data_IF_822163910144
#
_entry.id   IF_822163910144
#
_cell.length_a   1.000
_cell.length_b   1.000
_cell.length_c   1.000
_cell.angle_alpha   90.00
_cell.angle_beta   90.00
_cell.angle_gamma   90.00
#
_symmetry.space_group_name_H-M   'P 1'
#
loop_
_entity.id
_entity.type
_entity.pdbx_description
1 polymer ?
#
# COMPACT_ATOMS: atom_id res chain seq x y z
N UNK A 1 27.34 -19.82 -2.03
CA UNK A 1 26.19 -20.03 -1.73
C UNK A 1 25.82 -18.26 -1.11
N UNK A 2 26.23 -17.62 -2.13
CA UNK A 2 26.06 -16.02 -2.02
C UNK A 2 24.85 -15.03 -2.43
N UNK A 3 23.63 -15.59 -2.20
CA UNK A 3 22.36 -14.65 -3.00
C UNK A 3 22.00 -14.24 -1.33
N UNK A 4 22.52 -14.44 0.03
CA UNK A 4 21.70 -14.22 1.50
C UNK A 4 22.80 -13.48 1.85
N UNK A 5 24.24 -13.32 1.49
CA UNK A 5 25.28 -12.49 2.07
C UNK A 5 24.66 -10.72 1.25
N UNK A 6 24.25 -10.74 0.00
CA UNK A 6 23.71 -9.71 -0.22
C UNK A 6 22.38 -8.56 0.15
N UNK A 7 21.81 -9.58 1.11
CA UNK A 7 20.36 -9.43 1.71
C UNK A 7 20.93 -8.53 3.14
N UNK A 8 22.22 -8.95 3.35
CA UNK A 8 22.70 -8.51 4.99
C UNK A 8 23.59 -7.64 4.81
N UNK A 9 24.14 -7.63 4.03
CA UNK A 9 25.59 -6.70 3.55
C UNK A 9 25.51 -5.23 3.33
N UNK A 10 24.58 -4.47 3.39
CA UNK A 10 24.08 -3.57 3.15
C UNK A 10 22.82 -2.57 4.09
N UNK A 11 23.66 -3.14 5.73
CA UNK A 11 22.16 -2.68 6.74
C UNK A 11 21.38 -3.85 7.01
N UNK A 12 21.50 -4.98 7.17
CA UNK A 12 20.48 -5.93 6.67
C UNK A 12 19.01 -5.60 6.28
N UNK A 13 18.46 -6.67 6.56
CA UNK A 13 16.67 -6.39 5.93
C UNK A 13 16.11 -5.71 6.42
N UNK A 14 16.44 -5.06 7.62
CA UNK A 14 15.96 -4.10 8.49
C UNK A 14 16.72 -3.31 8.63
N UNK A 15 17.20 -2.20 7.98
CA UNK A 15 18.53 -1.10 8.68
C UNK A 15 17.43 0.01 8.74
N UNK A 16 16.20 0.24 8.83
CA UNK A 16 15.01 1.44 9.88
C UNK A 16 15.05 0.29 11.22
N UNK A 17 15.16 -0.74 11.59
CA UNK A 17 14.82 -1.43 12.55
C UNK A 17 13.17 -1.68 12.30
N UNK A 18 12.99 -2.66 13.50
CA UNK A 18 11.07 -3.30 12.91
C UNK A 18 9.80 -2.22 13.42
N UNK A 19 10.48 -0.69 13.74
CA UNK A 19 9.62 0.05 14.17
C UNK A 19 9.23 0.63 12.94
N UNK A 20 10.04 0.56 11.86
CA UNK A 20 9.69 1.31 10.75
C UNK A 20 9.04 0.62 9.38
N UNK A 21 8.98 -0.77 10.17
CA UNK A 21 7.98 -1.98 9.14
C UNK A 21 6.09 -1.63 10.46
N UNK A 22 6.32 -1.35 11.33
CA UNK A 22 5.19 -1.11 11.82
C UNK A 22 4.79 0.40 11.83
N UNK A 23 5.30 1.39 11.67
CA UNK A 23 4.93 2.53 11.28
C UNK A 23 4.27 2.44 9.69
N UNK A 24 5.00 1.90 8.67
CA UNK A 24 4.56 1.32 7.41
C UNK A 24 3.39 1.18 7.48
N UNK A 25 3.13 -0.42 7.66
CA UNK A 25 2.41 -1.25 8.22
C UNK A 25 1.10 -0.17 8.63
N UNK A 26 1.37 0.67 9.67
CA UNK A 26 -0.02 1.27 10.11
C UNK A 26 -0.40 2.70 9.37
N UNK A 27 0.55 3.29 8.38
CA UNK A 27 0.50 4.25 7.33
C UNK A 27 -0.43 3.29 6.36
N UNK A 28 0.19 2.20 5.87
CA UNK A 28 -0.81 1.45 4.59
C UNK A 28 -2.87 1.00 5.11
N UNK A 29 -2.64 0.80 6.66
CA UNK A 29 -3.96 0.20 7.16
C UNK A 29 -4.93 1.95 6.40
N UNK A 30 -4.27 2.84 7.67
CA UNK A 30 -4.77 3.85 7.17
C UNK A 30 -5.04 4.67 6.28
N UNK A 31 -4.15 4.34 4.94
CA UNK A 31 -4.62 4.51 3.80
C UNK A 31 -6.08 3.89 3.12
N UNK A 32 -6.04 2.92 3.87
CA UNK A 32 -7.46 1.55 3.26
C UNK A 32 -8.51 2.33 4.20
N UNK A 33 -8.69 2.57 5.18
CA UNK A 33 -9.84 3.25 5.76
C UNK A 33 -10.32 4.29 4.43
N UNK A 34 -11.49 4.01 4.21
CA UNK A 34 -11.87 4.60 3.74
C UNK A 34 -12.55 3.93 2.14
N UNK A 35 -12.10 3.19 1.60
CA UNK A 35 -12.52 2.62 0.37
C UNK A 35 -13.54 1.41 0.64
N UNK A 36 -14.08 0.86 1.93
CA UNK A 36 -15.04 0.62 1.81
C UNK A 36 -16.15 1.48 1.65
N UNK A 37 -15.98 2.46 2.16
CA UNK A 37 -17.46 3.10 1.71
C UNK A 37 -17.50 3.59 0.16
N UNK A 38 -16.89 3.65 -0.72
CA UNK A 38 -16.78 3.06 -2.25
C UNK A 38 -17.71 1.91 -2.48
N UNK A 39 -17.29 0.88 -1.65
CA UNK A 39 -17.58 -0.33 -1.95
C UNK A 39 -19.15 -0.40 -1.81
N UNK A 40 -19.41 0.20 -0.46
CA UNK A 40 -20.77 0.38 -0.09
C UNK A 40 -21.70 1.18 -1.03
N UNK A 41 -20.92 2.36 -1.63
CA UNK A 41 -21.99 3.37 -2.37
C UNK A 41 -22.20 2.59 -3.97
N UNK A 42 -20.97 1.34 -4.22
CA UNK A 42 -21.29 0.49 -5.25
C UNK A 42 -22.68 -0.29 -5.16
N UNK A 43 -23.00 -1.09 -4.07
CA UNK A 43 -24.15 -1.70 -3.94
C UNK A 43 -25.13 -1.30 -3.74
N UNK A 44 -25.30 0.25 -3.41
CA UNK A 44 -26.79 1.05 -3.27
C UNK A 44 -26.57 1.72 -4.58
N UNK A 45 -25.83 1.99 -5.38
CA UNK A 45 -25.49 3.24 -6.40
C UNK A 45 -26.59 2.30 -7.75
N UNK A 46 -27.19 3.51 -8.26
CA UNK A 46 -28.21 2.68 -9.47
C UNK A 46 -27.19 3.16 -10.89
N UNK A 47 -26.08 3.56 -10.64
CA UNK A 47 -25.09 2.86 -11.88
C UNK A 47 -23.46 2.30 -10.94
N UNK A 48 -23.78 0.63 -11.02
CA UNK A 48 -22.84 -0.10 -10.06
C UNK A 48 -21.28 0.14 -10.72
N UNK A 49 -21.52 0.28 -12.07
CA UNK A 49 -20.47 0.14 -13.08
C UNK A 49 -19.08 1.21 -12.93
N UNK A 50 -19.78 2.20 -12.65
CA UNK A 50 -18.94 3.52 -12.49
C UNK A 50 -18.28 3.62 -11.01
N UNK A 51 -19.07 2.90 -9.98
CA UNK A 51 -18.92 3.50 -8.88
C UNK A 51 -17.42 1.92 -8.43
N UNK A 52 -17.53 0.90 -9.41
CA UNK A 52 -16.88 -0.28 -8.88
C UNK A 52 -15.39 0.53 -9.72
N UNK A 53 -15.18 0.67 -10.87
CA UNK A 53 -14.13 1.79 -11.46
C UNK A 53 -13.62 2.12 -10.49
N UNK A 54 -14.53 3.27 -9.84
CA UNK A 54 -13.67 4.62 -8.72
C UNK A 54 -13.01 3.06 -7.90
N UNK A 55 -13.87 2.87 -7.20
CA UNK A 55 -13.45 2.02 -6.71
C UNK A 55 -11.82 1.28 -6.55
N UNK A 56 -11.89 0.49 -7.78
CA UNK A 56 -10.67 -0.29 -8.49
C UNK A 56 -9.79 1.01 -8.34
N UNK A 57 -10.30 2.38 -9.48
CA UNK A 57 -9.11 3.36 -9.41
C UNK A 57 -8.42 3.84 -7.99
N UNK A 58 -9.47 3.92 -7.21
CA UNK A 58 -8.71 4.34 -5.60
C UNK A 58 -7.74 3.36 -5.15
N UNK A 59 -7.89 2.31 -5.85
CA UNK A 59 -7.01 1.38 -4.83
C UNK A 59 -5.55 1.17 -5.99
N UNK A 60 -5.56 1.37 -6.63
CA UNK A 60 -4.39 1.56 -8.12
C UNK A 60 -3.67 2.70 -7.45
N UNK A 61 -4.87 3.62 -7.24
CA UNK A 61 -3.90 4.95 -7.19
C UNK A 61 -2.89 5.04 -5.53
N UNK A 62 -3.74 4.39 -5.09
CA UNK A 62 -2.84 3.78 -3.57
C UNK A 62 -1.71 3.42 -3.40
N UNK A 63 -1.87 2.14 -4.52
CA UNK A 63 -0.69 0.79 -4.67
C UNK A 63 0.50 1.74 -5.57
N UNK A 64 0.32 3.02 -6.45
CA UNK A 64 1.21 3.66 -6.85
C UNK A 64 1.83 4.63 -6.12
N UNK A 65 0.90 5.43 -5.23
CA UNK A 65 1.29 5.91 -4.14
C UNK A 65 2.57 4.93 -3.35
N UNK A 66 2.18 4.22 -2.42
CA UNK A 66 3.31 3.75 -1.44
C UNK A 66 4.16 3.02 -2.28
N UNK A 67 4.22 2.63 -3.65
CA UNK A 67 5.59 2.05 -4.51
C UNK A 67 6.27 3.00 -4.55
N UNK A 68 5.37 4.09 -5.34
CA UNK A 68 6.97 4.98 -5.74
C UNK A 68 6.88 6.27 -4.65
N UNK A 69 6.75 5.79 -3.16
CA UNK A 69 6.92 6.44 -2.01
C UNK A 69 8.07 5.81 -1.59
N UNK A 70 7.93 4.70 -1.35
CA UNK A 70 9.18 3.13 -1.24
C UNK A 70 10.03 3.91 -1.65
N UNK A 71 10.11 4.01 -3.36
CA UNK A 71 11.43 3.98 -3.95
C UNK A 71 11.57 5.84 -3.66
N UNK A 72 10.80 6.88 -3.46
CA UNK A 72 12.06 7.84 -2.80
C UNK A 72 12.35 7.77 -1.54
N UNK A 73 11.67 7.21 -0.95
CA UNK A 73 11.94 6.92 0.71
C UNK A 73 13.61 6.44 1.11
N UNK A 74 13.64 5.20 -0.11
CA UNK A 74 15.05 4.41 0.28
C UNK A 74 15.73 4.95 -0.79
#
# INVERSE_FOLDING_TARGET
>A
GSGFDHLTDTGGFLPNGAGSILTGVLLVVFSFMGSEIVTLAAGESSNPQKAVTKATNSVIWRIAIFYLGSIFVV
#
